data_IF_824363609711
#
_entry.id   IF_824363609711
#
_cell.length_a   1.000
_cell.length_b   1.000
_cell.length_c   1.000
_cell.angle_alpha   90.00
_cell.angle_beta   90.00
_cell.angle_gamma   90.00
#
_symmetry.space_group_name_H-M   'P 1'
#
loop_
_entity.id
_entity.type
_entity.pdbx_description
1 polymer ?
#
# COMPACT_ATOMS: atom_id res chain seq x y z
N UNK A 1 41.98 -14.91 -37.74
CA UNK A 1 40.82 -15.10 -36.99
C UNK A 1 40.92 -14.48 -35.60
N UNK A 2 40.62 -13.37 -35.61
CA UNK A 2 40.55 -12.24 -34.08
C UNK A 2 39.29 -11.92 -33.71
N UNK A 3 39.17 -12.70 -32.78
CA UNK A 3 38.16 -12.45 -31.85
C UNK A 3 38.20 -11.10 -31.38
N UNK A 4 36.93 -10.05 -31.25
CA UNK A 4 36.43 -8.98 -30.88
C UNK A 4 36.32 -9.28 -29.45
N UNK A 5 37.04 -8.73 -28.39
CA UNK A 5 36.46 -9.07 -26.92
C UNK A 5 35.13 -7.81 -26.82
N UNK A 6 34.13 -8.37 -26.32
CA UNK A 6 32.67 -7.67 -26.09
C UNK A 6 33.12 -7.32 -24.61
N UNK A 7 33.44 -5.74 -24.46
CA UNK A 7 33.15 -5.66 -22.99
C UNK A 7 31.92 -5.42 -22.61
N UNK A 8 31.11 -6.28 -21.71
CA UNK A 8 29.79 -6.34 -21.22
C UNK A 8 30.39 -5.14 -19.69
N UNK A 9 30.10 -3.89 -19.97
CA UNK A 9 29.86 -2.54 -18.89
C UNK A 9 28.86 -3.39 -17.74
N UNK A 10 29.62 -3.60 -16.55
CA UNK A 10 28.69 -3.95 -15.36
C UNK A 10 28.07 -2.80 -14.98
N UNK A 11 27.05 -2.31 -15.01
CA UNK A 11 26.34 -1.53 -14.50
C UNK A 11 25.91 -1.85 -13.18
N UNK A 12 26.92 -1.11 -12.20
CA UNK A 12 26.63 -1.40 -10.75
C UNK A 12 25.53 -0.66 -10.43
N UNK A 13 24.62 -1.49 -9.74
CA UNK A 13 23.37 -1.02 -9.04
C UNK A 13 23.56 0.00 -8.50
N UNK A 14 23.06 1.05 -8.28
CA UNK A 14 22.92 2.49 -7.44
C UNK A 14 22.28 1.58 -6.81
N UNK A 15 22.48 1.80 -5.03
CA UNK A 15 22.03 1.94 -3.94
C UNK A 15 20.30 1.57 -3.98
N UNK A 16 20.13 0.81 -4.13
CA UNK A 16 18.45 0.77 -3.26
C UNK A 16 18.81 0.86 -1.48
N UNK A 17 18.20 2.14 -1.25
CA UNK A 17 17.65 2.13 -0.02
C UNK A 17 16.55 1.18 0.37
N UNK A 18 17.26 0.68 1.55
CA UNK A 18 16.58 -0.53 1.89
C UNK A 18 15.44 0.60 2.44
N UNK A 19 14.25 0.27 2.07
CA UNK A 19 12.54 0.47 2.28
C UNK A 19 12.53 -0.95 3.46
N UNK A 20 12.15 -0.41 4.94
CA UNK A 20 11.95 -1.45 5.88
C UNK A 20 10.70 -2.54 4.89
N UNK A 21 10.97 -3.90 5.17
CA UNK A 21 10.02 -4.86 4.90
C UNK A 21 8.80 -4.55 5.82
N UNK A 22 7.51 -4.45 5.01
CA UNK A 22 6.57 -4.19 5.53
C UNK A 22 5.86 -4.95 7.15
N UNK A 23 5.48 -3.91 8.07
CA UNK A 23 5.39 -4.17 9.29
C UNK A 23 3.94 -5.48 9.48
N UNK A 24 4.17 -5.99 10.27
CA UNK A 24 2.74 -6.93 10.49
C UNK A 24 1.65 -6.30 11.54
N UNK A 25 0.89 -6.21 11.38
CA UNK A 25 -0.17 -6.31 12.23
C UNK A 25 -0.95 -7.81 12.74
N UNK A 26 -0.65 -8.15 14.35
CA UNK A 26 -1.45 -9.35 14.26
C UNK A 26 -3.06 -9.00 14.92
N UNK A 27 -3.70 -7.78 14.69
CA UNK A 27 -5.10 -7.75 15.29
C UNK A 27 -5.66 -8.14 13.99
N UNK A 28 -5.29 -8.03 13.16
CA UNK A 28 -6.13 -8.11 11.56
C UNK A 28 -5.31 -8.95 10.86
N UNK A 29 -3.76 -9.68 10.73
CA UNK A 29 -3.29 -10.42 10.17
C UNK A 29 -2.52 -9.43 8.63
N UNK A 30 -2.71 -8.11 8.71
CA UNK A 30 -2.45 -7.35 7.42
C UNK A 30 -0.75 -6.63 7.33
N UNK A 31 -0.15 -6.11 6.20
CA UNK A 31 0.87 -5.82 6.49
C UNK A 31 1.19 -4.57 5.93
N UNK A 32 1.72 -3.99 6.63
CA UNK A 32 1.79 -2.06 6.31
C UNK A 32 3.46 -1.76 6.10
N UNK A 33 3.43 -0.91 5.33
CA UNK A 33 4.55 0.28 4.94
C UNK A 33 4.10 1.55 4.80
N UNK A 34 5.10 2.60 5.15
CA UNK A 34 5.23 4.03 5.15
C UNK A 34 5.96 4.17 3.89
N UNK A 35 5.57 5.11 3.42
CA UNK A 35 6.69 5.32 2.14
C UNK A 35 6.41 7.25 2.37
N UNK A 36 7.68 7.85 2.79
CA UNK A 36 7.33 8.89 3.26
C UNK A 36 7.98 10.06 2.02
N UNK A 37 7.68 11.36 1.61
CA UNK A 37 8.08 12.13 0.62
C UNK A 37 9.57 12.99 0.96
N UNK A 38 9.71 13.09 0.09
CA UNK A 38 10.98 14.53 0.01
C UNK A 38 10.92 15.35 -0.85
N UNK A 39 12.21 16.42 -1.33
CA UNK A 39 11.83 17.47 -1.67
C UNK A 39 11.78 17.39 -3.37
N UNK A 40 11.95 16.12 -3.47
CA UNK A 40 12.32 15.76 -4.94
C UNK A 40 11.16 14.77 -5.47
N UNK A 41 10.66 14.26 -4.34
CA UNK A 41 9.59 12.91 -4.22
C UNK A 41 8.52 13.14 -4.17
N UNK A 42 7.05 13.54 -4.27
CA UNK A 42 6.19 13.49 -3.78
C UNK A 42 4.62 13.34 -4.78
N UNK A 43 4.11 12.01 -4.40
CA UNK A 43 2.71 11.80 -5.04
C UNK A 43 1.84 12.74 -4.46
N UNK A 44 0.62 12.99 -5.16
CA UNK A 44 -0.68 13.20 -4.86
C UNK A 44 -1.23 11.93 -4.41
N UNK A 45 -2.87 12.05 -3.94
CA UNK A 45 -3.23 11.04 -3.60
C UNK A 45 -3.68 10.16 -4.58
N UNK A 46 -3.68 10.29 -5.69
CA UNK A 46 -4.72 9.27 -6.77
C UNK A 46 -2.92 8.54 -7.18
N UNK A 47 -2.14 9.03 -7.34
CA UNK A 47 -0.78 8.77 -8.00
C UNK A 47 0.06 7.87 -6.20
N UNK A 48 -0.15 7.99 -5.19
CA UNK A 48 -0.06 7.35 -4.41
C UNK A 48 -1.14 6.09 -4.36
N UNK A 49 -2.32 6.02 -4.79
CA UNK A 49 -2.90 4.92 -4.84
C UNK A 49 -2.39 4.08 -5.62
N UNK A 50 -2.51 4.56 -7.10
CA UNK A 50 -1.91 3.74 -8.06
C UNK A 50 -0.51 3.04 -7.75
N UNK A 51 0.29 3.95 -7.19
CA UNK A 51 1.68 3.03 -6.61
C UNK A 51 1.10 2.03 -5.77
N UNK A 52 0.45 2.27 -4.67
CA UNK A 52 0.10 1.60 -3.75
C UNK A 52 -0.47 0.21 -4.58
N UNK A 53 -1.22 0.00 -5.55
CA UNK A 53 -1.78 -0.56 -6.04
C UNK A 53 -0.52 -1.62 -7.12
N UNK A 54 0.70 -1.13 -7.39
CA UNK A 54 2.14 -1.61 -7.92
C UNK A 54 2.42 -2.40 -7.69
N UNK A 55 2.19 -2.64 -5.88
CA UNK A 55 3.08 -3.14 -4.87
C UNK A 55 2.50 -4.42 -4.87
N UNK A 56 2.90 -6.07 -4.31
CA UNK A 56 2.89 -6.83 -4.09
C UNK A 56 3.46 -7.59 -2.94
N UNK A 57 3.20 -7.91 -1.46
CA UNK A 57 3.98 -8.34 -1.19
C UNK A 57 3.06 -10.16 -0.26
N UNK A 58 3.67 -10.77 -0.08
CA UNK A 58 2.94 -12.02 0.18
C UNK A 58 2.07 -12.89 -1.00
N UNK A 59 2.15 -12.43 -2.06
CA UNK A 59 1.26 -12.70 -3.05
C UNK A 59 0.06 -11.83 -2.84
N UNK A 60 -0.08 -10.74 -1.72
CA UNK A 60 -1.21 -9.92 -1.75
C UNK A 60 -0.45 -8.44 -2.44
N UNK A 61 -1.87 -8.06 -3.52
CA UNK A 61 -1.90 -6.53 -4.04
C UNK A 61 -1.83 -5.51 -2.97
N UNK A 62 -1.06 -4.25 -2.94
CA UNK A 62 -1.12 -3.05 -2.22
C UNK A 62 -2.18 -2.41 -2.09
N UNK A 63 -2.55 -1.59 -1.37
CA UNK A 63 -3.59 -0.39 -1.39
C UNK A 63 -3.12 0.40 -0.38
N UNK A 64 -4.14 1.94 -0.92
CA UNK A 64 -3.83 2.66 0.00
C UNK A 64 -4.52 2.04 1.66
N UNK A 65 -3.61 2.37 3.17
CA UNK A 65 -4.16 1.62 3.85
C UNK A 65 -5.49 2.08 4.21
N UNK A 66 -6.50 1.40 5.01
CA UNK A 66 -7.85 1.49 5.50
C UNK A 66 -7.72 1.12 6.69
N UNK A 67 -8.67 1.95 7.60
CA UNK A 67 -8.87 1.97 9.20
C UNK A 67 -10.12 1.55 9.54
N UNK A 68 -10.21 -0.08 10.01
CA UNK A 68 -11.44 -0.34 10.04
C UNK A 68 -11.83 -0.61 11.93
N UNK A 69 -10.76 -0.18 12.46
CA UNK A 69 -10.97 -0.29 14.00
C UNK A 69 -9.88 0.18 14.61
N UNK A 70 -10.04 0.91 16.06
CA UNK A 70 -9.02 1.51 17.02
C UNK A 70 -7.71 0.91 16.83
N UNK A 71 -7.70 0.15 16.58
CA UNK A 71 -6.30 -1.20 17.55
C UNK A 71 -5.37 -0.77 16.23
N UNK A 72 -5.99 -1.20 14.93
CA UNK A 72 -5.54 -0.99 13.64
C UNK A 72 -5.03 0.65 13.30
N UNK A 73 -5.85 1.82 13.85
CA UNK A 73 -5.34 3.28 13.82
C UNK A 73 -4.17 3.21 14.90
N UNK A 74 -4.52 2.86 16.17
CA UNK A 74 -3.19 3.17 17.05
C UNK A 74 -2.04 2.40 16.30
N UNK A 75 -1.78 1.28 15.49
CA UNK A 75 -0.99 0.45 14.98
C UNK A 75 -0.05 1.59 14.06
N UNK A 76 -1.22 1.86 13.32
CA UNK A 76 -0.70 2.67 12.11
C UNK A 76 0.10 3.97 13.00
N UNK A 77 -0.64 4.63 13.53
CA UNK A 77 0.21 5.88 14.24
C UNK A 77 1.07 5.42 15.08
N UNK A 78 1.07 4.86 15.89
CA UNK A 78 2.20 4.64 17.10
C UNK A 78 3.64 3.69 17.03
N UNK A 79 3.37 2.61 15.81
CA UNK A 79 4.02 1.62 15.18
C UNK A 79 4.55 1.85 13.65
N UNK A 80 4.09 2.21 12.83
CA UNK A 80 4.44 2.93 11.76
C UNK A 80 4.72 4.32 11.13
N UNK A 81 4.62 5.00 12.57
CA UNK A 81 4.31 6.56 12.58
C UNK A 81 3.97 7.32 11.24
N UNK A 82 2.59 6.90 10.81
CA UNK A 82 2.08 7.34 9.95
C UNK A 82 1.27 9.27 9.95
N UNK A 83 1.70 9.63 10.71
CA UNK A 83 1.80 11.23 10.75
C UNK A 83 1.92 11.81 9.43
N UNK A 84 0.81 12.67 9.66
CA UNK A 84 0.75 13.30 8.08
C UNK A 84 0.77 12.35 6.67
N UNK A 85 0.52 11.61 6.96
CA UNK A 85 0.37 10.13 5.74
C UNK A 85 -1.46 10.23 4.95
N UNK A 86 -1.49 10.39 3.96
CA UNK A 86 -2.73 9.54 3.16
C UNK A 86 -2.65 8.30 3.63
N UNK A 87 -4.39 8.11 3.85
CA UNK A 87 -5.05 6.79 3.58
C UNK A 87 -5.66 6.94 2.58
N UNK A 88 -6.08 5.39 2.64
CA UNK A 88 -7.01 4.86 1.55
C UNK A 88 -8.70 5.48 1.65
N UNK A 89 -8.99 6.35 2.26
CA UNK A 89 -10.35 6.78 2.27
C UNK A 89 -10.78 7.96 1.33
N UNK A 90 -11.47 8.01 0.56
CA UNK A 90 -12.09 9.05 -0.55
C UNK A 90 -14.03 9.13 -0.43
N UNK A 91 -13.56 10.64 -0.29
CA UNK A 91 -15.38 11.02 -0.52
C UNK A 91 -15.88 11.15 -1.75
N UNK A 92 -16.62 10.63 -2.56
CA UNK A 92 -17.50 10.30 -3.41
C UNK A 92 -18.29 10.76 -3.71
N UNK A 93 -19.07 11.78 -2.85
CA UNK A 93 -20.11 12.77 -3.48
C UNK A 93 -19.44 14.43 -3.15
N UNK A 94 -18.40 14.59 -3.02
CA UNK A 94 -17.73 15.95 -3.34
C UNK A 94 -18.45 17.13 -2.26
N UNK A 95 -18.85 16.40 -1.24
CA UNK A 95 -19.46 17.24 -0.33
C UNK A 95 -19.60 16.73 1.25
N UNK A 96 -18.55 15.75 1.47
CA UNK A 96 -18.14 14.81 2.88
C UNK A 96 -19.12 14.24 3.60
N UNK A 97 -20.16 13.71 2.50
CA UNK A 97 -21.33 12.96 3.00
C UNK A 97 -21.04 11.38 2.70
N UNK A 98 -20.41 10.99 2.01
CA UNK A 98 -20.10 9.70 0.91
C UNK A 98 -18.34 9.00 1.28
N UNK A 99 -18.29 9.11 2.40
CA UNK A 99 -16.98 8.64 2.10
C UNK A 99 -16.35 6.48 2.58
N UNK A 100 -15.57 6.54 1.85
CA UNK A 100 -15.67 4.89 1.20
C UNK A 100 -14.27 4.61 1.44
N UNK A 101 -13.69 3.54 1.49
CA UNK A 101 -12.58 2.88 1.77
C UNK A 101 -12.47 2.60 -0.54
N UNK A 102 -10.83 2.41 -0.59
CA UNK A 102 -10.70 2.08 -1.35
C UNK A 102 -10.70 0.51 -1.91
N UNK A 103 -10.70 0.17 -1.02
CA UNK A 103 -10.88 -1.37 -0.95
C UNK A 103 -12.52 -1.76 -1.06
N UNK A 104 -13.52 -0.94 -0.99
CA UNK A 104 -15.28 -1.23 -0.68
C UNK A 104 -14.91 -1.39 0.31
N UNK A 105 -14.43 -1.52 1.57
CA UNK A 105 -15.16 -2.06 2.74
C UNK A 105 -15.97 -0.90 3.68
N UNK A 106 -17.11 -1.26 5.00
CA UNK A 106 -17.77 -0.33 4.99
C UNK A 106 -16.45 0.72 6.27
N UNK A 107 -16.92 1.78 5.69
CA UNK A 107 -16.55 3.38 6.28
C UNK A 107 -17.68 3.25 7.92
N UNK A 108 -17.09 2.94 8.53
CA UNK A 108 -17.89 2.48 9.87
C UNK A 108 -16.91 2.92 10.90
N UNK A 109 -15.47 2.82 11.14
CA UNK A 109 -14.95 3.23 12.06
C UNK A 109 -14.21 4.61 11.53
N UNK A 110 -14.42 5.73 12.24
CA UNK A 110 -14.12 6.79 12.49
C UNK A 110 -13.33 7.73 13.16
N UNK A 111 -12.15 8.62 12.58
CA UNK A 111 -11.05 8.95 14.02
C UNK A 111 -10.67 10.35 13.28
N UNK A 112 -12.01 10.89 12.73
CA UNK A 112 -11.66 12.38 12.25
C UNK A 112 -11.28 13.42 13.52
N UNK A 113 -10.45 14.45 13.16
CA UNK A 113 -10.32 15.74 14.14
C UNK A 113 -11.77 16.19 14.58
N UNK A 114 -12.15 16.72 15.69
CA UNK A 114 -13.27 17.42 16.13
C UNK A 114 -13.98 18.78 14.57
N UNK A 115 -14.71 18.47 14.44
CA UNK A 115 -14.71 19.19 13.07
C UNK A 115 -14.94 19.20 11.81
N UNK A 116 -13.90 17.70 11.56
CA UNK A 116 -13.80 17.31 10.34
C UNK A 116 -14.89 15.86 9.54
N UNK A 117 -15.02 16.03 8.93
CA UNK A 117 -14.18 16.18 7.45
C UNK A 117 -15.46 17.69 7.28
N UNK A 118 -14.35 18.45 6.71
CA UNK A 118 -14.85 19.80 6.57
C UNK A 118 -14.91 20.45 4.90
N UNK A 119 -14.62 19.86 3.96
CA UNK A 119 -14.33 20.83 2.71
C UNK A 119 -13.58 22.07 2.48
N UNK A 120 -12.36 22.24 3.54
CA UNK A 120 -12.23 23.55 3.61
C UNK A 120 -11.04 24.10 2.63
N UNK A 121 -11.39 25.62 1.98
CA UNK A 121 -10.86 25.73 1.19
C UNK A 121 -10.36 26.93 1.38
N UNK A 122 -8.95 27.34 0.71
CA UNK A 122 -8.08 28.54 0.74
C UNK A 122 -8.54 29.94 -0.07
N UNK A 123 -9.58 29.56 -0.72
CA UNK A 123 -10.24 29.88 -2.18
C UNK A 123 -9.32 30.56 -3.33
N UNK A 124 -8.11 30.29 -3.01
CA UNK A 124 -7.16 29.91 -3.93
C UNK A 124 -6.71 29.56 -5.22
N UNK A 125 -6.98 29.95 -6.42
CA UNK A 125 -7.33 29.40 -7.97
C UNK A 125 -5.97 28.43 -8.47
N UNK A 126 -4.58 28.56 -7.74
CA UNK A 126 -3.79 27.67 -7.56
C UNK A 126 -4.23 26.80 -6.55
N UNK A 127 -4.71 26.49 -5.90
CA UNK A 127 -5.24 24.92 -4.83
C UNK A 127 -6.64 25.23 -5.22
N UNK A 128 -7.40 24.53 -6.78
CA UNK A 128 -9.19 24.76 -6.80
C UNK A 128 -9.86 23.34 -6.17
N UNK A 129 -8.94 22.28 -5.80
CA UNK A 129 -9.62 20.95 -5.53
C UNK A 129 -10.38 20.62 -4.13
N UNK A 130 -11.28 20.19 -3.89
CA UNK A 130 -11.95 20.18 -3.21
C UNK A 130 -11.15 18.84 -2.13
N UNK A 131 -11.79 18.94 -0.39
CA UNK A 131 -11.18 18.31 0.30
C UNK A 131 -11.65 16.72 0.03
N UNK A 132 -11.62 15.86 -0.77
CA UNK A 132 -12.31 14.50 -0.82
C UNK A 132 -11.65 13.78 -0.83
N UNK A 133 -10.06 13.74 0.11
CA UNK A 133 -9.70 12.70 0.29
C UNK A 133 -8.83 12.36 1.79
N UNK A 134 -8.76 11.21 2.39
CA UNK A 134 -8.52 10.98 3.87
C UNK A 134 -6.93 11.07 4.32
N UNK A 135 -6.60 11.92 5.54
CA UNK A 135 -5.35 11.89 5.91
C UNK A 135 -5.17 12.13 6.98
N UNK A 136 -3.81 10.80 7.66
CA UNK A 136 -3.74 11.68 9.19
C UNK A 136 -2.97 12.84 9.43
N UNK A 137 -3.39 14.21 10.15
CA UNK A 137 -2.86 15.00 10.74
C UNK A 137 -1.89 14.92 11.22
N UNK A 138 -0.57 16.19 10.79
CA UNK A 138 0.72 15.96 11.72
C UNK A 138 0.02 15.91 12.81
N UNK A 139 0.92 15.92 13.65
CA UNK A 139 1.13 16.18 15.27
C UNK A 139 1.09 17.37 15.95
N UNK A 140 -0.27 17.84 16.68
CA UNK A 140 -0.23 18.96 17.30
C UNK A 140 -1.66 18.99 18.14
N UNK A 141 -1.93 20.31 19.04
CA UNK A 141 -2.82 20.03 19.91
C UNK A 141 -4.34 20.13 19.34
N UNK A 142 -4.38 18.58 20.05
CA UNK A 142 -5.79 18.13 20.05
C UNK A 142 -6.03 17.58 18.38
N UNK A 143 -4.88 17.09 17.15
CA UNK A 143 -5.01 16.60 16.32
C UNK A 143 -3.97 15.26 15.92
N UNK A 144 -2.99 14.92 17.28
CA UNK A 144 -2.13 13.76 17.29
C UNK A 144 -3.36 12.39 17.30
N UNK A 145 -3.17 11.55 16.52
CA UNK A 145 -3.70 10.35 15.84
C UNK A 145 -5.02 10.43 15.06
N UNK A 146 -5.23 11.69 14.96
CA UNK A 146 -6.97 12.23 14.50
C UNK A 146 -6.55 12.25 12.83
N UNK A 147 -7.64 12.16 11.83
CA UNK A 147 -7.96 12.35 10.65
C UNK A 147 -7.94 13.40 10.19
N UNK A 148 -7.67 13.67 8.61
CA UNK A 148 -8.46 15.15 8.01
C UNK A 148 -8.44 15.07 6.58
N UNK A 149 -9.67 15.13 6.07
CA UNK A 149 -9.81 15.46 4.75
C UNK A 149 -8.90 16.34 4.05
N UNK A 150 -8.44 16.30 3.03
CA UNK A 150 -7.51 17.03 2.18
C UNK A 150 -7.58 17.00 0.37
N UNK A 151 -7.87 17.86 0.15
CA UNK A 151 -7.24 17.94 -1.50
C UNK A 151 -5.99 17.42 -2.09
N UNK A 152 -6.37 16.49 -2.95
CA UNK A 152 -5.82 15.60 -4.08
C UNK A 152 -4.23 15.78 -3.69
N UNK A 153 -3.48 16.94 -3.94
CA UNK A 153 -2.13 17.24 -3.54
C UNK A 153 -1.73 17.43 -2.33
N UNK A 154 -2.84 17.86 -1.62
CA UNK A 154 -2.83 18.13 0.06
C UNK A 154 -1.76 19.39 0.17
N UNK A 155 -2.54 20.40 -0.80
CA UNK A 155 -1.73 21.63 -0.71
C UNK A 155 -2.67 23.00 -0.44
N UNK A 156 -1.98 23.99 -0.05
CA UNK A 156 -3.07 25.13 0.15
C UNK A 156 -1.48 26.44 0.11
N UNK A 157 -2.17 27.81 0.23
CA UNK A 157 -1.60 28.79 -0.06
C UNK A 157 -1.09 29.35 1.20
N UNK A 158 0.03 29.69 1.47
CA UNK A 158 0.64 30.59 2.92
C UNK A 158 1.40 31.51 2.69
N UNK A 159 1.20 32.79 3.21
CA UNK A 159 1.87 33.97 2.97
C UNK A 159 2.31 33.70 1.07
N UNK A 160 1.45 33.67 0.12
CA UNK A 160 1.51 33.72 -1.60
C UNK A 160 2.82 32.54 -1.82
N UNK A 161 3.01 31.66 -0.74
CA UNK A 161 3.28 30.27 -1.15
C UNK A 161 2.87 28.76 -1.48
N UNK A 162 2.89 28.32 -1.94
CA UNK A 162 2.11 26.49 -2.25
C UNK A 162 2.71 25.71 -1.12
N UNK A 163 2.50 25.39 0.03
CA UNK A 163 2.77 24.62 1.04
C UNK A 163 1.90 23.72 0.77
N UNK A 164 2.50 22.30 1.04
CA UNK A 164 1.89 20.78 1.65
C UNK A 164 1.62 20.59 2.87
N UNK A 165 0.75 19.71 3.17
CA UNK A 165 0.81 19.38 4.70
C UNK A 165 1.24 17.81 4.72
N UNK A 166 0.28 16.64 3.58
CA UNK A 166 0.84 15.57 3.56
C UNK A 166 2.37 15.23 3.42
N UNK A 167 3.04 14.08 4.34
CA UNK A 167 4.53 14.06 4.26
C UNK A 167 4.68 12.29 3.54
N UNK A 168 3.17 11.77 3.01
CA UNK A 168 3.76 10.29 2.69
C UNK A 168 2.84 9.79 2.58
N UNK A 169 2.58 8.36 2.76
CA UNK A 169 1.62 7.70 2.29
C UNK A 169 1.63 6.30 3.20
N UNK A 170 0.58 5.81 3.31
CA UNK A 170 0.50 4.03 3.79
C UNK A 170 -0.22 3.09 2.91
N UNK A 171 0.92 2.33 2.72
CA UNK A 171 0.50 0.81 2.09
C UNK A 171 -0.16 0.19 2.89
N UNK A 172 -1.01 -0.80 2.33
CA UNK A 172 -1.46 -2.06 3.30
C UNK A 172 -1.52 -3.19 2.31
N UNK A 173 -1.54 -4.56 3.28
CA UNK A 173 -1.21 -5.78 2.11
C UNK A 173 -2.38 -6.88 3.14
N UNK A 174 -3.53 -6.85 2.26
CA UNK A 174 -3.90 -8.70 2.67
C UNK A 174 -2.97 -9.58 1.71
N UNK A 175 -2.36 -10.29 2.91
CA UNK A 175 -1.71 -12.05 2.45
C UNK A 175 -2.65 -12.94 1.90
N UNK A 176 -2.37 -13.12 0.94
CA UNK A 176 -3.51 -14.07 -0.09
C UNK A 176 -2.59 -15.32 0.11
N UNK A 177 -3.51 -16.29 1.10
CA UNK A 177 -3.18 -17.55 1.36
C UNK A 177 -2.46 -18.45 0.55
N UNK A 178 -0.84 -18.72 0.78
CA UNK A 178 -0.38 -19.57 -0.28
C UNK A 178 -0.66 -20.53 0.05
N UNK A 179 -1.38 -21.48 -1.03
CA UNK A 179 -2.36 -22.69 -0.58
C UNK A 179 -0.82 -23.38 -0.59
N UNK A 180 -0.60 -24.29 0.72
CA UNK A 180 -0.03 -25.16 0.98
C UNK A 180 0.52 -25.65 -0.49
N UNK A 181 1.60 -26.04 -0.52
CA UNK A 181 2.33 -27.15 -1.65
C UNK A 181 1.91 -28.87 -0.99
N UNK A 182 0.60 -28.39 -1.48
CA UNK A 182 0.27 -29.92 -0.95
C UNK A 182 1.66 -31.02 -1.35
N UNK A 183 2.39 -31.35 -0.62
CA UNK A 183 3.62 -32.88 -0.84
C UNK A 183 2.57 -33.67 -1.40
N UNK A 184 3.47 -34.12 -2.77
CA UNK A 184 2.69 -34.69 -3.43
C UNK A 184 2.87 -36.06 -2.80
N UNK A 185 2.06 -36.74 -2.24
CA UNK A 185 2.12 -37.69 -1.58
C UNK A 185 3.48 -39.09 -2.18
N UNK A 186 4.22 -39.67 -1.38
CA UNK A 186 4.56 -40.39 -2.05
C UNK A 186 4.41 -41.59 -3.18
N UNK A 187 2.70 -41.89 -2.49
CA UNK A 187 2.19 -42.22 -3.61
C UNK A 187 1.85 -42.42 -5.29
N UNK A 188 2.30 -41.14 -5.21
CA UNK A 188 2.22 -41.01 -7.31
C UNK A 188 3.20 -41.48 -7.45
N UNK A 189 4.60 -41.46 -6.92
CA UNK A 189 6.05 -42.06 -7.87
C UNK A 189 5.62 -43.60 -7.20
N UNK A 190 4.74 -44.17 -6.38
CA UNK A 190 4.46 -45.88 -6.95
C UNK A 190 3.09 -46.03 -7.80
N UNK A 191 2.61 -45.49 -8.39
CA UNK A 191 2.07 -45.09 -9.70
C UNK A 191 2.52 -45.20 -10.66
N UNK A 192 3.76 -44.53 -10.72
CA UNK A 192 4.70 -43.90 -11.79
C UNK A 192 5.72 -45.39 -12.11
N UNK A 193 5.97 -46.17 -11.11
CA UNK A 193 7.19 -47.27 -10.99
C UNK A 193 6.45 -48.25 -11.29
N UNK A 194 5.21 -48.80 -11.12
CA UNK A 194 4.02 -49.17 -11.36
C UNK A 194 3.65 -49.60 -13.27
N UNK A 195 3.28 -48.52 -13.42
CA UNK A 195 2.96 -48.26 -14.82
C UNK A 195 4.60 -48.91 -16.03
N UNK A 196 5.75 -48.42 -15.65
CA UNK A 196 7.31 -49.06 -15.97
C UNK A 196 7.17 -50.26 -16.18
N UNK A 197 6.95 -51.23 -15.16
CA UNK A 197 7.02 -52.39 -15.06
C UNK A 197 6.20 -53.24 -15.94
N UNK A 198 4.81 -52.72 -15.98
CA UNK A 198 4.03 -53.20 -16.84
C UNK A 198 3.95 -53.16 -18.69
N UNK A 199 5.06 -52.47 -18.54
CA UNK A 199 5.25 -52.34 -20.33
C UNK A 199 6.62 -53.00 -20.22
N UNK A 200 7.67 -52.73 -19.36
CA UNK A 200 8.53 -54.32 -19.54
C UNK A 200 8.44 -55.71 -19.84
N UNK A 201 7.41 -55.81 -19.12
CA UNK A 201 6.59 -57.00 -18.79
C UNK A 201 6.26 -57.83 -20.35
N UNK A 202 5.58 -56.61 -20.76
CA UNK A 202 4.97 -57.38 -22.47
C UNK A 202 5.85 -57.30 -23.25
N UNK A 203 6.67 -56.76 -23.31
CA UNK A 203 8.21 -57.37 -24.23
C UNK A 203 8.91 -58.05 -24.43
N UNK A 204 8.54 -59.00 -22.91
CA UNK A 204 9.90 -60.37 -23.14
C UNK A 204 9.13 -61.49 -23.51
N UNK A 205 8.04 -61.74 -23.99
CA UNK A 205 7.51 -62.52 -24.05
C UNK A 205 6.58 -62.37 -25.81
N UNK A 206 7.59 -62.03 -26.27
CA UNK A 206 7.27 -61.95 -28.21
C UNK A 206 8.37 -63.00 -28.73
#
# INVERSE_FOLDING_TARGET
MILKAFTAILLTATSLSSLASPVFNADNGHYYELHTFTDDWRLDWVDAKNFAESLTFLGGSGYLATVTSQNEDDFLWNTLGAQGSFLGGIDTSGNETNWQWVTGEAFSYTNWVTGEPNNWQDNSPLTPNNEDYLMYWWPGNNYTGHWNDTNVDSSFMDNNQLKYTTRGFVVEYTPTATSPIVPIPHSIWLFASGILLMLKRQKNNA
#
